data_IF_179753983621
#
_entry.id   IF_179753983621
#
_cell.length_a   1.000
_cell.length_b   1.000
_cell.length_c   1.000
_cell.angle_alpha   90.00
_cell.angle_beta   90.00
_cell.angle_gamma   90.00
#
_symmetry.space_group_name_H-M   'P 1'
#
loop_
_entity.id
_entity.type
_entity.pdbx_description
1 polymer ?
#
# COMPACT_ATOMS: atom_id res chain seq x y z
N UNK A 1 11.67 15.04 -3.60
CA UNK A 1 10.88 15.31 -2.29
C UNK A 1 9.51 16.74 -2.39
N UNK A 2 8.87 15.98 -1.94
CA UNK A 2 7.36 16.66 -1.33
C UNK A 2 6.95 17.43 -0.64
N UNK A 3 6.16 17.97 -0.39
CA UNK A 3 5.69 18.93 0.67
C UNK A 3 5.16 18.31 1.14
N UNK A 4 5.05 18.06 2.65
CA UNK A 4 3.62 17.30 3.21
C UNK A 4 3.59 18.21 4.80
N UNK A 5 2.42 18.18 5.34
CA UNK A 5 1.68 18.62 6.92
C UNK A 5 2.19 17.83 8.13
N UNK A 6 2.02 18.16 9.27
CA UNK A 6 1.44 17.16 9.86
C UNK A 6 0.82 18.00 10.49
N UNK A 7 -1.23 16.88 11.39
CA UNK A 7 -1.61 17.92 12.33
C UNK A 7 -2.51 16.94 12.89
N UNK A 8 -3.10 17.23 13.95
CA UNK A 8 -3.48 16.45 15.12
C UNK A 8 -5.19 17.39 15.66
N UNK A 9 -5.52 17.28 16.58
CA UNK A 9 -6.84 18.19 17.23
C UNK A 9 -6.61 19.52 17.29
N UNK A 10 -5.12 19.52 17.45
CA UNK A 10 -4.86 21.32 17.46
C UNK A 10 -4.88 22.28 16.32
N UNK A 11 -5.27 21.60 15.20
CA UNK A 11 -5.17 22.38 13.97
C UNK A 11 -6.84 23.02 13.75
N UNK A 12 -7.52 21.80 14.66
CA UNK A 12 -9.02 22.51 14.57
C UNK A 12 -9.59 21.32 13.21
N UNK A 13 -10.78 21.98 12.92
CA UNK A 13 -11.40 21.63 11.37
C UNK A 13 -10.66 21.99 10.46
N UNK A 14 -9.63 20.98 9.60
CA UNK A 14 -9.11 21.60 8.69
C UNK A 14 -9.77 21.61 7.24
N UNK A 15 -9.53 22.67 6.12
CA UNK A 15 -9.76 22.70 4.71
C UNK A 15 -8.95 22.64 4.03
N UNK A 16 -9.59 20.73 4.17
CA UNK A 16 -8.34 19.89 3.19
C UNK A 16 -8.44 19.91 1.56
N UNK A 17 -9.24 20.76 0.94
CA UNK A 17 -9.21 21.03 -0.38
C UNK A 17 -8.41 22.64 -0.50
N UNK A 18 -7.87 23.07 0.92
CA UNK A 18 -7.33 24.59 0.68
C UNK A 18 -5.81 23.91 0.92
N UNK A 19 -5.29 22.69 1.74
CA UNK A 19 -4.24 22.26 1.93
C UNK A 19 -3.52 21.76 0.80
N UNK A 20 -4.50 20.90 -0.11
CA UNK A 20 -4.70 20.51 -1.40
C UNK A 20 -4.09 21.48 -2.74
N UNK A 21 -4.92 22.90 -2.68
CA UNK A 21 -4.57 23.73 -3.52
C UNK A 21 -3.61 24.72 -3.07
N UNK A 22 -2.97 24.77 -2.04
CA UNK A 22 -1.40 24.63 -1.71
C UNK A 22 -0.17 24.10 -2.47
N UNK A 23 -0.87 22.66 -2.94
CA UNK A 23 0.28 21.76 -3.67
C UNK A 23 0.80 20.64 -2.15
N UNK A 24 0.37 20.77 -1.20
CA UNK A 24 0.64 19.75 -0.29
C UNK A 24 0.06 18.22 -0.78
N UNK A 25 0.64 17.35 -0.55
CA UNK A 25 0.78 16.17 -1.54
C UNK A 25 0.31 14.91 -0.43
N UNK A 26 1.25 15.04 0.47
CA UNK A 26 1.23 14.16 2.03
C UNK A 26 0.61 14.79 2.91
N UNK A 27 0.39 13.85 4.38
CA UNK A 27 -0.13 14.33 5.34
C UNK A 27 0.09 13.12 6.44
N UNK A 28 0.85 13.77 7.30
CA UNK A 28 1.06 13.06 8.75
C UNK A 28 -0.32 13.18 10.04
N UNK A 29 -0.66 12.42 10.35
CA UNK A 29 -2.02 12.80 10.79
C UNK A 29 -2.18 11.80 11.87
N UNK A 30 -2.43 12.72 13.31
CA UNK A 30 -2.27 12.40 14.70
C UNK A 30 -3.62 11.06 14.87
N UNK A 31 -3.00 9.72 14.76
CA UNK A 31 -4.15 9.17 15.02
C UNK A 31 -4.58 8.57 16.45
N UNK A 32 -3.83 9.25 17.72
CA UNK A 32 -4.45 8.93 19.32
C UNK A 32 -2.98 9.22 19.94
N UNK A 33 -2.79 9.19 21.16
CA UNK A 33 -2.08 8.57 21.84
C UNK A 33 -2.19 7.87 22.90
N UNK A 34 -0.99 7.80 23.89
CA UNK A 34 -1.35 6.99 25.24
C UNK A 34 -1.67 5.66 25.13
N UNK A 35 -2.01 4.82 26.37
CA UNK A 35 -2.30 3.26 25.93
C UNK A 35 -4.25 3.14 26.29
N UNK A 36 -4.84 4.19 25.49
CA UNK A 36 -5.86 3.65 25.54
C UNK A 36 -6.75 3.98 23.98
N UNK A 37 -7.33 3.16 23.23
CA UNK A 37 -7.99 3.58 22.48
C UNK A 37 -9.20 5.26 22.76
N UNK A 38 -9.46 5.33 23.66
CA UNK A 38 -10.24 6.39 24.06
C UNK A 38 -9.59 7.55 24.12
N UNK A 39 -7.91 7.14 23.68
CA UNK A 39 -7.29 8.42 23.90
C UNK A 39 -6.98 9.05 21.87
N UNK A 40 -7.68 7.98 20.99
CA UNK A 40 -8.34 9.14 19.80
C UNK A 40 -8.31 10.21 19.54
N UNK A 41 -7.50 11.01 18.79
CA UNK A 41 -7.38 12.29 18.11
C UNK A 41 -8.71 12.35 17.54
N UNK A 42 -9.94 13.37 18.17
CA UNK A 42 -11.21 13.88 17.68
C UNK A 42 -10.85 14.13 15.96
N UNK A 43 -9.80 13.88 15.50
CA UNK A 43 -9.84 15.14 14.53
C UNK A 43 -9.41 13.86 13.18
N UNK A 44 -9.25 12.78 13.78
CA UNK A 44 -8.26 11.33 13.12
C UNK A 44 -9.33 11.55 11.89
N UNK A 45 -10.44 10.54 12.39
CA UNK A 45 -11.42 9.91 11.40
C UNK A 45 -11.91 10.61 10.27
N UNK A 46 -11.84 11.97 10.54
CA UNK A 46 -12.64 13.21 9.60
C UNK A 46 -11.09 13.87 8.80
N UNK A 47 -9.75 13.86 9.21
CA UNK A 47 -8.88 14.10 8.47
C UNK A 47 -8.33 13.27 7.46
N UNK A 48 -8.74 11.86 7.59
CA UNK A 48 -8.13 10.82 7.21
C UNK A 48 -9.10 10.68 6.20
N UNK A 49 -10.30 10.75 6.32
CA UNK A 49 -11.70 10.52 5.25
C UNK A 49 -11.45 11.65 4.04
N UNK A 50 -11.10 12.88 4.68
CA UNK A 50 -11.00 14.07 3.56
C UNK A 50 -9.41 13.86 2.73
N UNK A 51 -8.16 13.15 3.69
CA UNK A 51 -7.37 12.90 2.73
C UNK A 51 -7.64 11.94 1.18
N UNK A 52 -8.22 11.15 2.07
CA UNK A 52 -8.88 9.98 0.46
C UNK A 52 -9.67 9.97 -0.26
N UNK A 53 -11.22 10.99 0.23
CA UNK A 53 -11.96 11.83 -1.02
C UNK A 53 -10.96 12.32 -1.91
N UNK A 54 -9.66 13.46 -1.08
CA UNK A 54 -8.70 13.89 -2.25
C UNK A 54 -7.65 13.45 -2.40
N UNK A 55 -7.58 12.45 -2.67
CA UNK A 55 -6.08 12.17 -2.95
C UNK A 55 -4.89 12.83 -2.83
N UNK A 56 -4.95 12.92 -1.42
CA UNK A 56 -3.95 13.33 -0.29
C UNK A 56 -3.11 11.82 0.40
N UNK A 57 -1.79 11.85 -0.17
CA UNK A 57 -1.35 10.63 0.70
C UNK A 57 -1.31 10.74 2.30
N UNK A 58 -1.66 9.61 2.70
CA UNK A 58 -1.67 9.77 4.32
C UNK A 58 -0.85 8.55 5.00
N UNK A 59 -0.45 9.15 6.46
CA UNK A 59 0.23 8.53 7.33
C UNK A 59 -0.23 9.17 8.67
N UNK A 60 -0.08 8.11 9.71
CA UNK A 60 -0.58 8.18 11.03
C UNK A 60 0.56 8.42 12.32
N UNK A 61 0.76 9.14 12.94
CA UNK A 61 1.49 8.96 14.31
C UNK A 61 1.12 9.10 15.77
N UNK A 62 1.08 7.92 16.66
CA UNK A 62 1.15 8.00 17.91
C UNK A 62 1.64 8.95 18.68
N UNK A 63 1.94 9.56 19.61
CA UNK A 63 2.03 10.28 20.54
C UNK A 63 1.99 9.42 21.85
N UNK A 64 3.10 9.37 22.29
CA UNK A 64 3.78 8.36 23.52
C UNK A 64 3.71 9.17 24.64
N UNK A 65 3.23 8.25 26.06
CA UNK A 65 3.09 8.30 27.14
C UNK A 65 3.98 7.75 27.74
N UNK A 66 4.59 5.96 27.44
CA UNK A 66 4.76 5.17 27.51
C UNK A 66 6.10 5.34 28.63
N UNK A 67 6.50 4.76 29.73
CA UNK A 67 7.73 4.89 30.01
C UNK A 67 7.69 3.49 30.76
N UNK A 68 7.95 2.61 29.77
CA UNK A 68 8.48 0.83 29.50
C UNK A 68 8.13 0.58 27.86
N UNK A 69 8.89 -0.33 27.71
CA UNK A 69 8.91 -1.29 26.66
C UNK A 69 7.47 -1.95 26.48
N UNK A 70 7.22 -2.63 26.82
CA UNK A 70 5.89 -3.05 26.81
C UNK A 70 4.18 -2.04 27.28
N UNK A 71 4.59 -0.81 27.84
CA UNK A 71 3.29 0.43 27.53
C UNK A 71 3.78 0.80 26.03
N UNK A 72 4.93 1.03 25.58
CA UNK A 72 5.44 1.32 24.29
C UNK A 72 4.48 0.29 23.01
N UNK A 73 4.51 -0.70 23.58
CA UNK A 73 3.61 -1.86 22.80
C UNK A 73 2.29 -2.22 23.06
N UNK A 74 1.90 -1.55 23.84
CA UNK A 74 0.62 -1.33 24.31
C UNK A 74 -0.34 0.11 23.35
N UNK A 75 0.65 1.30 23.09
CA UNK A 75 0.36 1.92 22.14
C UNK A 75 0.41 1.85 20.82
N UNK A 76 1.07 0.81 20.26
CA UNK A 76 1.21 0.63 19.29
C UNK A 76 -0.29 -0.89 19.09
N UNK A 77 -0.48 -1.38 20.03
CA UNK A 77 -1.46 -2.28 19.79
C UNK A 77 -3.12 -0.84 19.97
N UNK A 78 -2.51 0.07 20.63
CA UNK A 78 -4.23 0.98 20.76
C UNK A 78 -4.06 1.66 19.22
N UNK A 79 -2.82 2.04 18.50
CA UNK A 79 -2.54 2.52 17.41
C UNK A 79 -3.34 1.62 16.25
N UNK A 80 -2.80 0.71 16.08
CA UNK A 80 -3.20 -0.52 15.03
C UNK A 80 -4.73 -0.62 15.13
N UNK A 81 -5.43 -0.50 16.25
CA UNK A 81 -6.93 -1.05 16.73
C UNK A 81 -7.77 0.12 16.20
N UNK A 82 -7.23 1.55 16.18
CA UNK A 82 -7.56 2.79 15.44
C UNK A 82 -7.74 2.93 14.31
N UNK A 83 -6.45 2.40 13.22
CA UNK A 83 -6.26 2.13 12.42
C UNK A 83 -6.91 1.49 11.45
N UNK A 84 -7.57 0.48 12.11
CA UNK A 84 -7.68 -1.08 11.72
C UNK A 84 -9.16 -0.74 10.63
N UNK A 85 -8.64 -1.55 9.42
CA UNK A 85 -9.50 -1.36 8.05
C UNK A 85 -9.27 -0.29 7.30
N UNK A 86 -8.12 0.58 7.79
CA UNK A 86 -8.03 1.49 6.78
C UNK A 86 -6.50 1.38 6.55
N UNK A 87 -6.23 1.97 5.12
CA UNK A 87 -5.07 1.64 4.24
C UNK A 87 -4.34 2.91 4.24
N UNK A 88 -3.30 3.52 5.14
CA UNK A 88 -2.19 4.57 4.92
C UNK A 88 -1.45 4.61 4.12
N UNK A 89 -1.58 5.58 2.89
CA UNK A 89 -0.62 5.10 1.79
C UNK A 89 1.21 5.37 2.84
N UNK A 90 0.94 6.36 3.79
CA UNK A 90 2.03 6.69 4.52
C UNK A 90 2.69 5.98 5.23
N UNK A 91 3.62 6.19 6.18
CA UNK A 91 3.92 5.20 7.62
C UNK A 91 2.98 5.73 8.63
N UNK A 92 3.24 4.43 9.41
CA UNK A 92 3.21 4.74 11.00
C UNK A 92 3.92 4.91 11.62
N UNK A 93 3.98 5.98 12.38
CA UNK A 93 5.27 7.01 13.50
C UNK A 93 4.50 6.36 14.73
N UNK A 94 6.02 5.83 15.45
CA UNK A 94 6.09 6.65 16.75
C UNK A 94 6.63 7.58 17.28
N UNK A 95 6.03 8.40 17.91
CA UNK A 95 6.21 9.87 17.90
C UNK A 95 6.77 9.80 19.94
N UNK A 96 8.10 9.85 20.02
CA UNK A 96 8.39 9.85 21.12
C UNK A 96 9.20 11.26 21.77
N UNK A 97 8.77 11.79 22.39
CA UNK A 97 9.22 13.55 22.46
C UNK A 97 9.43 13.51 23.89
N UNK A 98 9.80 14.65 24.30
CA UNK A 98 10.22 15.40 25.98
C UNK A 98 9.03 15.36 27.22
N UNK A 99 8.56 14.35 26.78
CA UNK A 99 7.50 14.41 27.94
C UNK A 99 8.51 13.69 29.00
N UNK A 100 7.75 14.42 30.84
CA UNK A 100 8.98 13.90 31.42
C UNK A 100 9.58 13.04 31.96
N UNK A 101 8.31 11.58 32.01
CA UNK A 101 8.25 10.39 32.55
C UNK A 101 8.95 9.42 31.39
N UNK A 102 9.37 9.99 30.41
CA UNK A 102 10.16 9.39 29.42
C UNK A 102 11.52 10.32 29.39
N UNK A 103 11.34 11.31 29.91
CA UNK A 103 13.08 11.98 30.68
C UNK A 103 13.69 11.36 31.79
N UNK A 104 12.81 10.67 32.42
CA UNK A 104 13.28 9.86 33.68
C UNK A 104 13.73 8.99 33.28
N UNK A 105 13.27 8.08 31.89
CA UNK A 105 14.23 7.16 31.70
C UNK A 105 15.56 7.00 31.73
N UNK A 106 16.42 6.18 31.18
CA UNK A 106 17.60 5.88 30.54
C UNK A 106 17.66 5.50 28.89
N UNK A 107 18.56 6.02 28.22
CA UNK A 107 19.00 5.77 26.65
C UNK A 107 18.39 4.61 26.46
N UNK A 108 19.16 3.05 27.15
CA UNK A 108 18.27 2.07 26.24
C UNK A 108 16.76 1.77 26.68
N UNK A 109 16.07 1.92 27.84
CA UNK A 109 15.22 1.88 27.68
C UNK A 109 14.23 2.55 26.97
N UNK A 110 14.36 3.86 26.93
CA UNK A 110 13.72 4.71 25.29
C UNK A 110 13.86 4.08 24.20
N UNK A 111 15.15 3.57 23.76
CA UNK A 111 15.06 2.69 22.85
C UNK A 111 14.73 1.35 22.64
N UNK A 112 14.21 0.55 23.75
CA UNK A 112 13.92 -0.56 23.75
C UNK A 112 12.44 -0.11 23.87
N UNK A 113 11.82 0.92 23.77
CA UNK A 113 10.19 1.48 24.21
C UNK A 113 10.24 1.83 22.56
N UNK A 114 10.99 2.26 21.75
CA UNK A 114 11.13 2.23 19.85
C UNK A 114 11.04 1.27 19.24
N UNK A 115 11.73 0.26 19.78
CA UNK A 115 12.24 -0.89 19.13
C UNK A 115 10.70 -1.75 19.48
N UNK A 116 9.89 -1.99 20.67
CA UNK A 116 8.98 -2.29 20.70
C UNK A 116 7.45 -1.96 20.20
N UNK A 117 7.62 -1.12 20.10
CA UNK A 117 6.43 -0.05 19.33
C UNK A 117 6.33 -0.41 17.85
N UNK A 118 7.65 -0.30 17.28
CA UNK A 118 8.07 -0.74 15.48
C UNK A 118 7.73 -2.10 15.53
N UNK A 119 8.46 -2.68 16.30
CA UNK A 119 8.13 -4.48 16.69
C UNK A 119 6.81 -5.06 15.69
N UNK A 120 5.69 -4.13 16.88
CA UNK A 120 4.61 -4.50 16.77
C UNK A 120 3.80 -4.16 15.71
N UNK A 121 3.98 -2.84 15.08
CA UNK A 121 3.96 -2.24 13.94
C UNK A 121 3.72 -3.34 12.64
N UNK A 122 5.08 -3.44 12.74
CA UNK A 122 5.61 -4.24 11.92
C UNK A 122 5.05 -5.50 11.43
N UNK A 123 5.09 -6.19 12.97
CA UNK A 123 4.26 -7.30 13.02
C UNK A 123 2.50 -7.15 12.52
N UNK A 124 2.23 -6.46 12.16
CA UNK A 124 1.14 -6.19 12.05
C UNK A 124 1.04 -6.13 10.33
N UNK A 125 1.91 -5.93 9.90
CA UNK A 125 2.08 -5.23 8.52
C UNK A 125 1.87 -4.31 8.45
N UNK A 126 2.57 -2.96 8.93
CA UNK A 126 2.32 -2.28 8.89
C UNK A 126 3.64 -1.29 8.51
N UNK A 127 4.50 -0.02 7.34
CA UNK A 127 5.54 0.26 7.55
C UNK A 127 5.46 1.09 8.77
N UNK A 128 6.72 0.84 9.65
CA UNK A 128 6.96 1.27 11.29
C UNK A 128 8.19 2.68 10.68
N UNK A 129 8.07 3.92 11.21
CA UNK A 129 8.97 4.84 11.48
C UNK A 129 9.22 5.33 12.91
N UNK A 130 10.19 5.85 12.84
CA UNK A 130 10.55 6.72 14.37
C UNK A 130 10.23 8.62 13.89
N UNK A 131 9.69 8.90 14.61
CA UNK A 131 9.33 10.53 14.64
C UNK A 131 10.11 10.56 16.35
N UNK A 132 11.24 11.92 16.08
CA UNK A 132 11.83 12.43 17.25
C UNK A 132 12.53 13.82 16.64
N UNK A 133 12.94 14.33 17.50
CA UNK A 133 13.62 15.30 17.16
C UNK A 133 15.36 15.39 17.46
N UNK A 134 15.86 15.99 16.10
CA UNK A 134 17.05 15.19 15.98
C UNK A 134 18.42 15.22 17.57
N UNK A 135 18.13 16.25 17.91
CA UNK A 135 18.27 16.39 18.96
C UNK A 135 18.32 15.03 20.31
N UNK A 136 16.80 14.79 20.22
CA UNK A 136 16.26 13.47 20.78
C UNK A 136 16.92 11.99 20.58
N UNK A 137 17.03 12.37 18.94
CA UNK A 137 17.85 10.94 19.16
C UNK A 137 19.43 11.11 19.30
N UNK A 138 19.74 11.77 18.90
CA UNK A 138 21.35 11.92 19.60
C UNK A 138 21.66 12.03 20.53
N UNK A 139 21.00 12.58 21.68
CA UNK A 139 20.91 12.41 22.93
C UNK A 139 19.89 11.23 23.94
N UNK A 140 18.94 11.01 23.58
CA UNK A 140 18.16 10.25 24.52
C UNK A 140 17.77 8.86 24.17
N UNK A 141 18.73 8.76 22.79
CA UNK A 141 18.11 7.14 22.34
C UNK A 141 20.26 6.71 21.78
N UNK A 142 20.05 5.07 22.41
CA UNK A 142 21.10 4.37 21.68
C UNK A 142 20.69 4.47 20.03
N UNK A 143 21.23 5.64 19.54
CA UNK A 143 20.43 5.47 17.86
C UNK A 143 20.95 4.79 17.13
N UNK A 144 22.23 4.26 17.26
CA UNK A 144 22.89 3.08 16.34
C UNK A 144 22.30 1.83 16.18
N UNK A 145 21.48 1.93 17.19
CA UNK A 145 20.33 0.17 17.39
C UNK A 145 19.51 0.45 16.23
N UNK A 146 19.43 1.62 15.85
CA UNK A 146 17.85 2.14 15.24
C UNK A 146 18.22 2.47 13.76
N UNK A 147 19.30 1.79 13.36
CA UNK A 147 19.49 1.94 12.07
C UNK A 147 18.76 1.28 11.20
N UNK A 148 18.54 0.02 11.28
CA UNK A 148 17.47 -0.59 10.70
C UNK A 148 16.40 -0.11 10.25
N UNK A 149 15.16 1.03 11.42
CA UNK A 149 14.27 1.69 10.93
C UNK A 149 14.61 3.26 9.86
N UNK A 150 13.30 3.14 9.76
CA UNK A 150 12.98 4.89 8.64
C UNK A 150 12.80 6.05 9.61
N UNK A 151 13.18 7.32 9.50
CA UNK A 151 12.56 7.87 10.72
C UNK A 151 12.55 9.37 10.02
N UNK A 152 11.52 9.66 10.74
CA UNK A 152 11.02 11.30 10.69
C UNK A 152 11.59 12.36 11.47
N UNK A 153 12.62 13.09 11.15
CA UNK A 153 13.40 13.63 12.19
C UNK A 153 13.03 14.97 11.97
N UNK A 154 12.95 15.54 13.38
CA UNK A 154 12.42 16.75 13.47
C UNK A 154 13.61 17.88 13.78
N UNK A 155 13.48 18.75 13.27
CA UNK A 155 14.40 19.92 13.08
C UNK A 155 14.35 21.18 12.27
N UNK A 156 13.86 22.01 12.95
CA UNK A 156 13.83 23.54 12.15
C UNK A 156 14.67 24.62 11.50
N UNK A 157 14.84 24.50 10.68
CA UNK A 157 15.84 25.63 9.65
C UNK A 157 15.97 24.89 8.14
N UNK A 158 17.24 25.23 7.99
CA UNK A 158 17.88 25.10 6.14
C UNK A 158 18.35 23.70 6.31
N UNK A 159 18.59 23.12 7.38
CA UNK A 159 19.35 21.82 7.09
C UNK A 159 18.65 21.05 8.37
N UNK A 160 19.12 19.31 8.04
CA UNK A 160 18.77 18.76 9.09
C UNK A 160 20.02 17.73 9.52
N UNK A 161 20.46 18.20 10.78
CA UNK A 161 21.94 17.06 10.96
C UNK A 161 21.45 15.52 11.64
N UNK A 162 20.25 15.10 11.67
CA UNK A 162 19.95 13.52 11.91
C UNK A 162 21.00 12.71 12.06
N UNK A 163 21.48 11.68 12.25
CA UNK A 163 22.15 11.45 12.35
C UNK A 163 22.25 9.86 11.71
N UNK A 164 21.06 9.10 11.26
CA UNK A 164 20.54 8.15 11.23
C UNK A 164 19.69 8.81 9.60
N UNK A 165 19.56 8.14 8.59
CA UNK A 165 18.80 8.30 7.53
C UNK A 165 17.42 8.30 7.56
N UNK A 166 16.90 9.75 6.87
CA UNK A 166 15.96 9.98 7.48
C UNK A 166 14.56 9.90 6.12
N UNK A 167 13.81 9.79 6.12
CA UNK A 167 12.73 9.52 4.94
C UNK A 167 11.70 11.11 4.62
N UNK A 168 11.55 11.69 6.26
CA UNK A 168 10.74 12.42 6.49
C UNK A 168 11.06 13.46 7.42
N UNK A 169 11.30 14.65 7.20
CA UNK A 169 12.43 16.27 7.43
C UNK A 169 11.08 17.19 8.21
N UNK A 170 10.49 17.24 9.09
CA UNK A 170 9.83 18.34 9.67
C UNK A 170 10.88 19.43 10.02
N UNK A 171 10.50 20.09 9.16
CA UNK A 171 11.40 21.69 8.95
C UNK A 171 11.27 22.95 9.89
N UNK A 172 9.99 22.97 9.85
CA UNK A 172 9.24 24.15 10.74
C UNK A 172 7.99 23.82 10.96
N UNK A 173 7.42 24.34 12.22
CA UNK A 173 5.84 24.74 13.17
C UNK A 173 5.22 25.77 12.32
N UNK A 174 5.57 26.65 11.51
CA UNK A 174 5.33 28.07 11.54
C UNK A 174 4.88 28.00 10.18
N UNK A 175 3.71 27.27 9.27
CA UNK A 175 3.55 27.26 8.33
C UNK A 175 4.19 28.18 7.26
N UNK A 176 5.54 27.46 6.62
CA UNK A 176 6.27 28.49 5.52
C UNK A 176 5.40 28.63 4.32
N UNK A 177 4.79 27.23 4.07
CA UNK A 177 3.74 27.30 2.70
C UNK A 177 2.98 28.25 2.76
N UNK A 178 2.40 28.91 3.23
CA UNK A 178 1.76 29.93 3.84
C UNK A 178 0.00 29.45 3.25
N UNK A 179 -0.19 28.27 3.95
CA UNK A 179 -1.18 28.03 3.43
C UNK A 179 -3.06 28.38 4.23
N UNK A 180 -3.63 29.24 3.75
CA UNK A 180 -4.45 30.12 4.55
C UNK A 180 -5.32 29.18 5.80
N UNK A 181 -5.60 30.10 6.36
CA UNK A 181 -6.48 29.86 8.07
C UNK A 181 -5.77 28.57 9.10
N UNK A 182 -4.58 29.03 8.73
CA UNK A 182 -3.53 28.78 9.77
C UNK A 182 -2.42 29.51 10.52
N UNK A 183 -2.58 30.81 9.96
CA UNK A 183 -1.68 31.35 10.48
C UNK A 183 0.08 31.46 10.27
N UNK A 184 0.73 31.07 11.58
CA UNK A 184 1.89 30.41 11.72
C UNK A 184 2.16 29.46 12.63
N UNK A 185 0.83 28.78 12.32
CA UNK A 185 0.79 27.63 13.04
C UNK A 185 0.22 26.06 12.66
N UNK A 186 1.36 25.71 11.91
CA UNK A 186 1.35 24.50 11.12
C UNK A 186 2.98 23.96 10.51
N UNK A 187 2.90 22.47 11.36
CA UNK A 187 3.62 21.30 10.86
C UNK A 187 3.92 21.60 9.70
N UNK A 188 5.92 21.74 9.28
CA UNK A 188 5.77 21.73 7.64
C UNK A 188 6.68 20.86 7.03
N UNK A 189 6.63 19.47 6.74
CA UNK A 189 7.63 18.36 6.11
C UNK A 189 8.05 18.67 4.29
N UNK A 190 9.39 17.87 4.59
CA UNK A 190 9.37 17.30 3.39
C UNK A 190 9.73 15.98 3.03
N UNK A 191 9.08 15.55 2.24
CA UNK A 191 8.86 13.84 2.03
C UNK A 191 10.61 13.29 0.91
N UNK A 192 11.68 12.65 1.21
CA UNK A 192 12.37 12.17 0.34
C UNK A 192 11.82 10.78 -0.04
N UNK A 193 11.45 10.25 0.13
CA UNK A 193 10.85 8.74 -0.30
C UNK A 193 9.29 8.51 -1.16
N UNK A 194 9.41 7.67 -2.17
CA UNK A 194 8.21 7.41 -2.49
C UNK A 194 7.24 6.39 -1.40
N UNK A 195 7.38 6.64 -0.23
CA UNK A 195 6.33 5.80 0.55
C UNK A 195 5.06 4.81 0.28
N UNK A 196 4.18 5.97 -0.52
CA UNK A 196 3.04 4.96 -1.08
C UNK A 196 3.10 3.79 -2.23
N UNK A 197 4.49 4.16 -2.99
CA UNK A 197 4.63 3.03 -3.95
C UNK A 197 5.57 2.06 -3.36
N UNK A 198 6.50 2.17 -2.21
CA UNK A 198 7.07 0.96 -1.21
C UNK A 198 5.91 0.48 -0.32
N UNK A 199 5.16 1.40 0.12
CA UNK A 199 3.83 0.49 1.07
C UNK A 199 3.32 -0.40 0.26
N UNK A 200 3.24 -0.05 -0.55
CA UNK A 200 1.81 -1.04 -2.00
C UNK A 200 2.71 -1.87 -2.76
N UNK A 201 3.97 -1.50 -2.94
CA UNK A 201 4.52 -2.48 -3.87
C UNK A 201 4.68 -3.76 -2.69
N UNK A 202 5.35 -3.30 -1.48
CA UNK A 202 5.47 -4.05 -0.47
C UNK A 202 4.19 -4.84 0.29
N UNK A 203 3.09 -4.57 -0.04
CA UNK A 203 1.58 -5.39 0.38
C UNK A 203 1.64 -4.85 1.78
N UNK A 204 2.02 -3.83 2.36
CA UNK A 204 2.11 -2.75 3.47
C UNK A 204 0.42 -2.60 3.94
N UNK A 205 0.17 -1.75 5.16
CA UNK A 205 -0.41 -1.26 5.79
C UNK A 205 -1.92 -1.25 4.87
N UNK A 206 -2.10 -2.79 4.82
CA UNK A 206 -3.29 -3.35 4.64
C UNK A 206 -3.61 -3.68 3.06
N UNK A 207 -2.88 -2.99 2.14
CA UNK A 207 -2.47 -3.32 1.41
C UNK A 207 -2.22 -4.65 0.31
N UNK A 208 -2.68 -5.06 -0.52
CA UNK A 208 -2.29 -6.56 -1.72
C UNK A 208 -0.65 -6.06 -2.30
N UNK A 209 -0.07 -7.12 -1.99
CA UNK A 209 1.47 -6.91 -2.84
C UNK A 209 0.60 -7.04 -4.15
N UNK A 210 1.64 -6.21 -5.21
CA UNK A 210 1.10 -6.88 -7.19
C UNK A 210 1.51 -7.82 -6.88
N UNK A 211 0.64 -8.80 -7.78
CA UNK A 211 1.22 -10.26 -8.32
C UNK A 211 2.85 -9.96 -8.79
N UNK A 212 3.70 -10.53 -8.71
CA UNK A 212 5.03 -10.32 -8.88
C UNK A 212 4.82 -10.86 -10.54
N UNK A 213 3.79 -11.64 -10.99
CA UNK A 213 3.05 -12.30 -12.16
C UNK A 213 1.39 -11.88 -12.56
N UNK A 214 1.66 -10.71 -12.78
CA UNK A 214 0.21 -9.95 -12.98
C UNK A 214 -0.37 -10.60 -14.74
N UNK A 215 -1.01 -11.58 -15.05
CA UNK A 215 -1.52 -11.59 -15.80
C UNK A 215 -1.62 -10.63 -17.01
N UNK A 216 -0.82 -10.81 -17.77
CA UNK A 216 0.15 -9.78 -18.62
C UNK A 216 -1.44 -8.87 -19.37
N UNK A 217 -1.20 -7.69 -19.73
CA UNK A 217 -2.48 -6.77 -19.78
C UNK A 217 -3.19 -7.46 -21.68
N UNK A 218 -3.87 -8.68 -21.63
CA UNK A 218 -4.57 -8.96 -22.61
C UNK A 218 -5.37 -8.30 -23.52
N UNK A 219 -5.65 -7.24 -22.88
CA UNK A 219 -6.98 -6.37 -23.67
C UNK A 219 -6.54 -6.44 -25.54
N UNK A 220 -4.97 -6.19 -25.94
CA UNK A 220 -4.56 -5.80 -27.14
C UNK A 220 -4.55 -6.54 -27.54
N UNK A 221 -3.95 -7.84 -26.94
CA UNK A 221 -3.80 -8.85 -28.16
C UNK A 221 -4.69 -9.92 -29.06
N UNK A 222 -4.19 -10.47 -30.33
CA UNK A 222 -5.00 -11.01 -30.88
C UNK A 222 -4.82 -12.75 -30.47
N UNK A 223 -4.83 -13.57 -30.41
CA UNK A 223 -4.50 -14.92 -30.72
C UNK A 223 -5.58 -15.90 -31.59
N UNK A 224 -4.99 -17.03 -32.13
CA UNK A 224 -5.48 -17.85 -32.78
C UNK A 224 -5.31 -19.00 -32.08
N UNK A 225 -6.51 -19.65 -31.72
CA UNK A 225 -6.20 -21.27 -30.73
C UNK A 225 -6.71 -22.45 -31.61
N UNK A 226 -5.63 -23.44 -31.48
CA UNK A 226 -5.56 -24.91 -32.13
C UNK A 226 -5.88 -26.03 -30.71
N UNK A 227 -6.94 -26.92 -31.00
CA UNK A 227 -7.48 -27.91 -29.96
C UNK A 227 -7.72 -29.03 -30.61
N UNK A 228 -6.97 -29.58 -30.08
CA UNK A 228 -7.14 -31.25 -30.75
C UNK A 228 -6.41 -31.90 -31.68
N UNK A 229 -6.18 -33.23 -31.67
CA UNK A 229 -7.57 -33.97 -31.98
C UNK A 229 -7.92 -34.24 -30.13
N UNK A 230 -9.55 -34.09 -30.14
CA UNK A 230 -10.36 -34.28 -29.14
C UNK A 230 -11.54 -34.81 -29.20
N UNK A 231 -12.23 -35.32 -28.16
CA UNK A 231 -13.40 -36.32 -28.10
C UNK A 231 -14.62 -35.20 -28.61
N UNK A 232 -15.77 -36.12 -28.97
CA UNK A 232 -16.88 -35.36 -28.85
C UNK A 232 -17.55 -34.52 -27.60
N UNK A 233 -17.14 -35.33 -26.47
CA UNK A 233 -16.97 -34.55 -25.26
C UNK A 233 -16.75 -33.23 -24.78
N UNK A 234 -15.31 -33.18 -25.15
CA UNK A 234 -14.58 -32.12 -24.52
C UNK A 234 -14.16 -31.33 -25.84
N UNK A 235 -15.09 -31.38 -27.12
CA UNK A 235 -15.49 -30.28 -27.84
C UNK A 235 -16.85 -29.74 -27.48
N UNK A 236 -17.73 -30.38 -26.98
CA UNK A 236 -19.11 -29.92 -26.90
C UNK A 236 -18.60 -28.72 -25.47
N UNK A 237 -17.71 -29.02 -24.63
CA UNK A 237 -17.53 -28.36 -23.73
C UNK A 237 -16.59 -27.04 -23.63
N UNK A 238 -16.00 -27.07 -24.77
CA UNK A 238 -15.20 -25.78 -25.26
C UNK A 238 -16.18 -24.85 -26.14
N UNK A 239 -17.00 -25.47 -26.74
CA UNK A 239 -17.97 -24.55 -27.71
C UNK A 239 -18.96 -24.37 -26.73
N UNK A 240 -19.54 -25.26 -26.08
CA UNK A 240 -20.20 -24.03 -24.82
C UNK A 240 -19.31 -22.61 -24.64
N UNK A 241 -18.21 -22.84 -23.77
CA UNK A 241 -17.39 -21.89 -23.22
C UNK A 241 -17.40 -20.46 -24.27
N UNK A 242 -16.76 -21.11 -25.49
CA UNK A 242 -16.85 -20.01 -26.88
C UNK A 242 -18.10 -19.55 -27.03
N UNK A 243 -19.36 -20.44 -26.94
CA UNK A 243 -20.62 -19.26 -27.43
C UNK A 243 -20.85 -18.29 -26.26
N UNK A 244 -20.60 -18.68 -24.82
CA UNK A 244 -21.01 -18.05 -23.84
C UNK A 244 -19.85 -16.50 -23.90
N UNK A 245 -18.57 -16.59 -24.11
CA UNK A 245 -17.87 -15.57 -24.46
C UNK A 245 -17.81 -14.33 -26.14
N UNK A 246 -19.20 -15.46 -27.16
CA UNK A 246 -19.46 -14.64 -28.11
C UNK A 246 -18.77 -15.01 -29.40
N UNK A 247 -18.19 -16.41 -29.00
CA UNK A 247 -17.05 -16.68 -30.34
C UNK A 247 -17.97 -17.86 -31.00
N UNK A 248 -18.39 -17.71 -32.20
CA UNK A 248 -19.70 -18.49 -32.60
C UNK A 248 -18.75 -18.72 -34.11
N UNK A 249 -19.14 -19.85 -35.02
CA UNK A 249 -18.95 -19.98 -36.13
C UNK A 249 -19.58 -19.12 -37.31
N UNK A 250 -20.66 -18.41 -36.40
CA UNK A 250 -21.75 -17.40 -36.82
C UNK A 250 -20.79 -16.00 -37.57
N UNK A 251 -19.65 -15.63 -36.94
CA UNK A 251 -19.05 -14.57 -36.42
C UNK A 251 -17.76 -14.98 -37.27
N UNK A 252 -17.75 -16.12 -37.20
CA UNK A 252 -16.37 -17.04 -37.89
C UNK A 252 -15.21 -16.99 -37.27
N UNK A 253 -15.37 -17.09 -35.87
CA UNK A 253 -14.37 -16.93 -34.85
C UNK A 253 -14.46 -18.34 -34.23
N UNK A 254 -15.40 -19.52 -34.54
CA UNK A 254 -15.00 -20.72 -34.05
C UNK A 254 -15.80 -21.69 -35.16
N UNK A 255 -14.31 -22.50 -35.42
CA UNK A 255 -14.89 -23.87 -36.69
C UNK A 255 -13.93 -25.64 -35.98
N UNK A 256 -14.30 -26.24 -36.61
CA UNK A 256 -14.24 -27.92 -36.23
C UNK A 256 -13.98 -28.63 -37.37
N UNK A 257 -13.29 -29.34 -37.52
CA UNK A 257 -12.96 -30.26 -38.60
C UNK A 257 -12.75 -31.81 -37.82
N UNK A 258 -13.31 -32.84 -38.64
CA UNK A 258 -12.68 -34.37 -37.78
C UNK A 258 -11.98 -34.22 -38.62
N UNK A 259 -11.25 -35.60 -37.31
CA UNK A 259 -9.60 -35.82 -37.79
C UNK A 259 -9.74 -37.41 -37.89
N UNK A 260 -11.21 -38.34 -38.12
CA UNK A 260 -10.91 -39.35 -38.52
C UNK A 260 -12.13 -39.47 -39.07
N UNK A 261 -12.65 -40.54 -40.04
CA UNK A 261 -13.61 -41.61 -40.80
C UNK A 261 -14.78 -41.70 -39.51
N UNK A 262 -14.70 -41.75 -38.55
CA UNK A 262 -15.62 -42.09 -37.64
C UNK A 262 -16.46 -41.01 -36.90
N UNK A 263 -15.67 -40.11 -37.32
CA UNK A 263 -16.48 -39.08 -36.53
C UNK A 263 -16.08 -38.68 -35.47
N UNK A 264 -15.02 -39.17 -34.67
CA UNK A 264 -15.14 -39.59 -33.24
C UNK A 264 -14.01 -38.93 -32.48
N UNK A 265 -12.93 -38.24 -33.35
CA UNK A 265 -11.94 -36.85 -32.81
C UNK A 265 -12.52 -35.33 -33.84
N UNK A 266 -12.32 -34.72 -32.95
CA UNK A 266 -12.01 -33.21 -33.96
C UNK A 266 -10.83 -32.32 -33.18
N UNK A 267 -10.46 -31.81 -34.28
CA UNK A 267 -9.69 -30.29 -34.51
C UNK A 267 -10.59 -29.06 -34.14
N UNK A 268 -10.39 -28.34 -33.07
CA UNK A 268 -10.96 -26.85 -33.30
C UNK A 268 -10.30 -25.85 -33.32
N UNK A 269 -10.19 -24.74 -34.13
CA UNK A 269 -10.14 -23.80 -34.53
C UNK A 269 -10.75 -22.37 -33.61
N UNK A 270 -9.90 -21.76 -33.00
CA UNK A 270 -11.10 -20.41 -32.78
C UNK A 270 -10.14 -18.89 -32.79
N UNK A 271 -10.68 -17.73 -33.07
CA UNK A 271 -10.00 -16.53 -32.76
C UNK A 271 -10.09 -15.99 -34.58
N UNK A 272 -9.17 -15.18 -35.10
CA UNK A 272 -8.19 -14.06 -33.63
C UNK A 272 -9.51 -13.68 -32.80
N UNK A 273 -9.25 -14.24 -31.49
CA UNK A 273 -9.59 -13.62 -30.09
C UNK A 273 -9.22 -12.75 -29.23
N UNK A 274 -9.30 -12.14 -28.32
CA UNK A 274 -8.42 -11.53 -27.30
C UNK A 274 -7.82 -12.41 -26.53
N UNK A 275 -6.56 -11.97 -25.96
CA UNK A 275 -6.14 -12.70 -25.35
C UNK A 275 -6.79 -13.12 -23.89
N UNK A 276 -7.51 -12.67 -23.15
CA UNK A 276 -8.47 -12.64 -22.52
C UNK A 276 -9.78 -13.64 -22.57
N UNK A 277 -9.85 -13.75 -23.18
CA UNK A 277 -10.98 -15.11 -24.31
C UNK A 277 -10.07 -15.87 -24.56
N UNK A 278 -9.13 -16.52 -25.05
CA UNK A 278 -7.60 -17.10 -24.98
C UNK A 278 -7.51 -17.96 -24.03
N UNK A 279 -7.32 -16.82 -22.52
CA UNK A 279 -7.13 -17.45 -21.80
C UNK A 279 -7.96 -18.29 -20.87
N UNK A 280 -9.52 -17.80 -20.59
CA UNK A 280 -10.42 -18.51 -20.01
C UNK A 280 -10.89 -19.58 -21.11
N UNK A 281 -10.44 -20.25 -22.57
CA UNK A 281 -10.47 -21.10 -23.12
C UNK A 281 -9.47 -21.97 -22.82
N UNK A 282 -8.15 -21.28 -22.43
CA UNK A 282 -6.79 -22.40 -22.00
C UNK A 282 -6.74 -22.68 -21.07
N UNK A 283 -7.73 -22.05 -20.07
CA UNK A 283 -8.09 -22.80 -17.92
C UNK A 283 -9.14 -23.96 -18.16
N UNK A 284 -9.91 -23.67 -19.43
CA UNK A 284 -10.94 -24.99 -19.75
C UNK A 284 -9.99 -26.26 -20.34
N UNK A 285 -9.09 -25.83 -20.99
CA UNK A 285 -8.44 -27.02 -21.62
C UNK A 285 -7.09 -27.73 -20.29
N UNK A 286 -6.38 -26.97 -20.08
CA UNK A 286 -6.12 -27.59 -18.58
C UNK A 286 -7.03 -28.62 -17.76
N UNK A 287 -7.90 -27.71 -17.31
CA UNK A 287 -9.24 -28.95 -16.39
C UNK A 287 -9.68 -30.08 -17.73
N UNK A 288 -9.58 -29.67 -18.80
CA UNK A 288 -9.45 -31.22 -19.83
C UNK A 288 -8.69 -31.97 -19.77
N UNK A 289 -7.07 -31.22 -19.48
CA UNK A 289 -5.96 -32.11 -19.18
C UNK A 289 -5.49 -32.16 -20.80
N UNK A 290 -6.23 -31.34 -22.02
CA UNK A 290 -5.58 -31.50 -22.92
C UNK A 290 -4.37 -30.12 -23.39
N UNK A 291 -4.00 -29.60 -22.46
CA UNK A 291 -2.21 -28.97 -22.22
C UNK A 291 -1.33 -29.86 -21.83
N UNK A 292 -1.46 -31.23 -21.06
CA UNK A 292 -0.47 -31.71 -20.88
C UNK A 292 -0.57 -32.89 -21.76
N UNK A 293 -1.56 -33.07 -22.74
CA UNK A 293 -1.62 -33.79 -23.42
C UNK A 293 -0.72 -32.91 -24.88
N UNK A 294 -0.17 -32.49 -24.99
CA UNK A 294 -0.25 -31.00 -26.16
C UNK A 294 -1.30 -30.75 -27.29
N UNK A 295 -2.38 -31.25 -26.97
CA UNK A 295 -3.44 -30.69 -27.74
C UNK A 295 -4.19 -29.23 -27.49
N UNK A 296 -3.35 -28.45 -26.99
CA UNK A 296 -3.75 -27.24 -27.23
C UNK A 296 -2.32 -26.19 -27.76
N UNK A 297 -2.54 -25.30 -28.52
CA UNK A 297 -1.54 -24.84 -29.25
C UNK A 297 -2.61 -23.45 -29.12
N UNK A 298 -1.09 -22.58 -29.61
CA UNK A 298 -1.69 -20.72 -29.69
C UNK A 298 -0.71 -19.54 -30.31
N UNK A 299 -1.03 -19.12 -30.96
CA UNK A 299 -0.01 -18.40 -31.95
C UNK A 299 -0.93 -16.81 -32.18
N UNK A 300 0.07 -15.58 -31.82
CA UNK A 300 -0.56 -14.54 -32.11
C UNK A 300 -1.18 -14.36 -33.36
N UNK A 301 -1.98 -13.90 -33.79
CA UNK A 301 -3.45 -13.47 -35.05
C UNK A 301 -1.62 -12.28 -35.58
N UNK A 302 -1.31 -12.23 -36.87
CA UNK A 302 -0.37 -11.68 -37.64
C UNK A 302 -1.32 -10.19 -37.72
#
# INVERSE_FOLDING_TARGET
MFDAIDVSKWQGTINWATVKSAGVKHAMIRAGYGNSVRQTDPQFMRNAAQCIALGIDWGVYWYSYATSPEQARQEARCCLEVIKGLKPTMPVAYDIEYEPGILALDNATRTAMVKAFLEEVEAAGYYGILYASTNFIQTKLNYQELACYDVWAAQYGSTCTCPLPYGIWQYSSSNPLGIPGYGKSLDCNHVYKDYPSIIQAAGLNGFTAPDPNPAPDLSTMRQILTIGPVTMGDALQIQSLCTSLGITSENKLYSSDWNNAEKTLQTITIGPVSSGDAWYIMRLCERLQLTEQKLYFSKYAA
#
